data_IF_428945423386
#
_entry.id   IF_428945423386
#
_cell.length_a   1.000
_cell.length_b   1.000
_cell.length_c   1.000
_cell.angle_alpha   90.00
_cell.angle_beta   90.00
_cell.angle_gamma   90.00
#
_symmetry.space_group_name_H-M   'P 1'
#
loop_
_entity.id
_entity.type
_entity.pdbx_description
1 polymer ?
#
# COMPACT_ATOMS: atom_id res chain seq x y z
N UNK A 1 33.48 5.75 -44.25
CA UNK A 1 33.14 6.45 -43.53
C UNK A 1 31.57 6.60 -43.04
N UNK A 2 30.49 7.16 -43.96
CA UNK A 2 29.03 7.81 -43.92
C UNK A 2 28.43 7.01 -43.29
N UNK A 3 28.54 5.41 -43.56
CA UNK A 3 27.83 3.93 -43.34
C UNK A 3 27.71 4.02 -41.67
N UNK A 4 28.86 4.31 -41.33
CA UNK A 4 29.36 3.62 -39.88
C UNK A 4 28.51 5.03 -38.84
N UNK A 5 28.50 5.80 -38.90
CA UNK A 5 27.84 7.23 -38.51
C UNK A 5 26.85 7.08 -38.11
N UNK A 6 25.92 7.11 -38.94
CA UNK A 6 24.50 6.84 -39.42
C UNK A 6 23.91 5.44 -38.89
N UNK A 7 24.42 4.61 -38.70
CA UNK A 7 24.04 3.24 -37.32
C UNK A 7 24.36 3.71 -36.07
N UNK A 8 25.39 5.06 -35.72
CA UNK A 8 25.28 5.17 -34.15
C UNK A 8 24.07 5.66 -34.08
N UNK A 9 23.68 6.68 -35.12
CA UNK A 9 22.41 7.65 -34.56
C UNK A 9 21.01 6.81 -34.62
N UNK A 10 21.09 5.92 -35.03
CA UNK A 10 19.98 5.12 -34.73
C UNK A 10 19.56 4.75 -33.35
N UNK A 11 21.00 3.77 -32.92
CA UNK A 11 20.71 3.06 -31.51
C UNK A 11 20.56 3.91 -30.42
N UNK A 12 21.02 5.48 -30.61
CA UNK A 12 20.99 6.47 -29.52
C UNK A 12 19.27 6.74 -29.55
N UNK A 13 18.97 6.89 -30.52
CA UNK A 13 17.14 6.98 -30.68
C UNK A 13 16.35 5.87 -29.35
N UNK A 14 16.25 5.00 -29.49
CA UNK A 14 16.05 3.81 -28.63
C UNK A 14 16.04 4.17 -27.18
N UNK A 15 17.47 4.47 -26.49
CA UNK A 15 17.54 4.73 -25.50
C UNK A 15 16.89 6.01 -24.55
N UNK A 16 16.55 6.55 -25.25
CA UNK A 16 15.82 7.63 -24.81
C UNK A 16 14.01 8.00 -24.35
N UNK A 17 13.71 7.23 -25.07
CA UNK A 17 12.11 7.19 -24.68
C UNK A 17 12.00 6.04 -23.07
N UNK A 18 12.64 5.99 -22.34
CA UNK A 18 12.68 4.85 -21.06
C UNK A 18 12.85 5.73 -19.94
N UNK A 19 13.05 7.89 -20.56
CA UNK A 19 13.54 8.31 -18.98
C UNK A 19 12.04 9.15 -18.77
N UNK A 20 10.99 9.27 -19.40
CA UNK A 20 9.80 9.88 -19.60
C UNK A 20 8.53 9.50 -18.88
N UNK A 21 8.70 8.36 -18.05
CA UNK A 21 7.96 7.88 -17.36
C UNK A 21 7.94 9.06 -16.00
N UNK A 22 7.18 10.33 -16.15
CA UNK A 22 7.28 11.05 -14.91
C UNK A 22 5.83 10.05 -14.50
N UNK A 23 6.25 9.94 -12.97
CA UNK A 23 4.96 9.74 -13.00
C UNK A 23 3.88 10.68 -12.94
N UNK A 24 2.67 10.51 -13.91
CA UNK A 24 1.88 11.05 -13.69
C UNK A 24 0.96 11.18 -12.56
N UNK A 25 0.60 12.95 -12.20
CA UNK A 25 0.09 12.83 -10.55
C UNK A 25 -1.61 10.94 -11.04
N UNK A 26 -1.83 10.78 -10.36
CA UNK A 26 -2.32 9.58 -10.89
C UNK A 26 -3.94 10.19 -11.10
N UNK A 27 -3.89 10.76 -12.40
CA UNK A 27 -6.01 11.37 -12.49
C UNK A 27 -6.72 10.34 -12.42
N UNK A 28 -6.69 9.56 -11.32
CA UNK A 28 -7.87 8.70 -10.84
C UNK A 28 -8.34 10.19 -9.57
N UNK A 29 -9.16 10.59 -10.15
CA UNK A 29 -10.16 11.83 -9.22
C UNK A 29 -10.60 10.39 -7.97
N UNK A 30 -9.95 11.57 -6.54
CA UNK A 30 -10.01 10.70 -5.50
C UNK A 30 -9.59 11.59 -4.20
N UNK A 31 -9.68 11.66 -3.05
CA UNK A 31 -9.30 12.30 -2.29
C UNK A 31 -8.15 10.90 -1.63
N UNK A 32 -7.09 11.30 -1.21
CA UNK A 32 -5.78 10.28 -0.43
C UNK A 32 -6.13 10.55 0.90
N UNK A 33 -6.06 9.13 1.37
CA UNK A 33 -5.75 8.77 2.76
C UNK A 33 -4.47 8.57 3.42
N UNK A 34 -3.83 9.04 4.68
CA UNK A 34 -2.66 8.73 5.13
C UNK A 34 -2.94 7.94 6.16
N UNK A 35 -2.00 6.73 5.98
CA UNK A 35 -2.02 5.63 6.59
C UNK A 35 -0.54 5.77 7.84
N UNK A 36 -0.71 5.39 9.25
CA UNK A 36 0.14 5.74 9.66
C UNK A 36 0.77 4.37 10.66
N UNK A 37 1.41 2.99 9.71
CA UNK A 37 2.14 1.89 10.37
C UNK A 37 2.43 1.96 12.07
N UNK A 38 2.46 2.99 12.96
CA UNK A 38 3.19 2.72 14.03
C UNK A 38 2.38 4.16 14.66
N UNK A 39 2.36 3.94 16.08
CA UNK A 39 1.37 4.93 17.00
C UNK A 39 2.98 5.89 16.95
N UNK A 40 3.03 6.98 17.04
CA UNK A 40 3.89 8.36 17.48
C UNK A 40 3.36 9.28 16.64
N UNK A 41 4.48 10.45 16.88
CA UNK A 41 4.47 11.50 16.57
C UNK A 41 4.34 11.99 14.93
N UNK A 42 3.82 12.69 14.27
CA UNK A 42 3.37 12.65 12.43
C UNK A 42 4.42 12.47 11.75
N UNK A 43 5.61 13.03 12.62
CA UNK A 43 7.03 13.20 11.61
C UNK A 43 7.87 11.61 11.86
N UNK A 44 7.44 10.97 12.25
CA UNK A 44 7.85 9.57 12.88
C UNK A 44 6.51 8.70 11.76
N UNK A 45 5.91 8.73 11.39
CA UNK A 45 5.12 7.76 10.25
C UNK A 45 5.28 7.46 9.26
N UNK A 46 5.58 6.25 8.74
CA UNK A 46 5.74 6.45 7.38
C UNK A 46 4.33 6.45 6.64
N UNK A 47 4.08 7.31 5.70
CA UNK A 47 2.77 7.36 5.39
C UNK A 47 2.60 6.85 3.74
N UNK A 48 1.61 5.99 3.98
CA UNK A 48 1.23 5.76 2.59
C UNK A 48 0.06 6.40 1.90
N UNK A 49 0.20 6.79 0.62
CA UNK A 49 -0.94 7.38 -0.30
C UNK A 49 -1.60 6.65 -0.35
N UNK A 50 -3.04 6.35 0.06
CA UNK A 50 -4.56 5.43 -0.73
C UNK A 50 -5.36 6.33 -1.61
N UNK A 51 -5.64 5.79 -2.58
CA UNK A 51 -6.61 7.04 -3.17
C UNK A 51 -8.25 6.12 -2.84
N UNK A 52 -9.09 7.25 -2.11
CA UNK A 52 -10.09 6.61 -1.59
C UNK A 52 -11.18 6.13 -2.73
N UNK A 53 -11.67 4.96 -2.68
CA UNK A 53 -12.94 4.70 -3.81
C UNK A 53 -13.69 5.63 -3.99
N UNK A 54 -14.18 5.92 -3.37
CA UNK A 54 -15.34 7.25 -2.88
C UNK A 54 -15.58 8.19 -2.39
N UNK A 55 -16.57 9.41 -3.26
CA UNK A 55 -16.63 10.85 -2.79
C UNK A 55 -16.94 10.93 -1.53
N UNK A 56 -17.91 10.10 -0.84
CA UNK A 56 -18.66 10.17 0.15
C UNK A 56 -18.12 9.58 1.95
N UNK A 57 -16.89 8.89 1.53
CA UNK A 57 -16.11 8.51 2.22
C UNK A 57 -15.81 9.72 3.70
N UNK A 58 -16.40 9.93 4.89
CA UNK A 58 -16.54 10.66 5.96
C UNK A 58 -14.94 10.75 6.93
N UNK A 59 -13.78 10.97 5.73
CA UNK A 59 -12.30 11.16 6.14
C UNK A 59 -12.00 12.89 6.58
N UNK A 60 -11.85 13.03 7.47
CA UNK A 60 -11.28 12.53 9.13
C UNK A 60 -12.48 12.32 9.75
N UNK A 61 -12.78 11.34 10.69
CA UNK A 61 -13.76 11.10 11.71
C UNK A 61 -14.81 12.40 11.90
N UNK A 62 -15.99 11.84 11.84
CA UNK A 62 -16.75 13.14 12.19
C UNK A 62 -16.38 14.00 13.94
N UNK A 63 -15.81 14.81 13.91
CA UNK A 63 -15.60 15.23 15.39
C UNK A 63 -13.49 15.30 15.82
N UNK A 64 -12.94 14.99 14.36
CA UNK A 64 -11.38 14.81 15.06
C UNK A 64 -10.74 15.07 13.33
N UNK A 65 -10.63 15.90 13.06
CA UNK A 65 -10.01 17.06 11.93
C UNK A 65 -8.60 16.54 11.72
N UNK A 66 -8.10 16.10 12.67
CA UNK A 66 -6.43 16.30 12.93
C UNK A 66 -6.39 14.63 12.92
N UNK A 67 -7.32 13.77 13.20
CA UNK A 67 -7.01 12.42 13.10
C UNK A 67 -6.66 11.64 11.95
N UNK A 68 -5.19 10.54 12.17
CA UNK A 68 -5.08 9.85 11.13
C UNK A 68 -5.49 8.44 10.95
N UNK A 69 -5.62 7.66 10.40
CA UNK A 69 -5.52 6.02 10.45
C UNK A 69 -4.52 6.45 11.03
N UNK A 70 -4.29 5.09 11.74
CA UNK A 70 -3.03 4.36 12.50
C UNK A 70 -3.41 2.94 12.39
N UNK A 71 -2.15 2.20 11.99
CA UNK A 71 -2.58 0.27 12.15
C UNK A 71 -1.41 0.11 12.57
N UNK A 72 -1.10 -0.91 13.59
CA UNK A 72 0.12 -1.35 14.05
C UNK A 72 0.14 -3.05 13.22
N UNK A 73 0.94 -3.71 12.77
CA UNK A 73 0.99 -4.64 12.38
C UNK A 73 2.03 -5.56 12.35
N UNK A 74 2.64 -5.23 13.29
CA UNK A 74 4.32 -5.30 13.48
C UNK A 74 4.86 -4.95 15.14
N UNK A 75 5.33 -6.38 15.56
CA UNK A 75 5.85 -6.51 16.71
C UNK A 75 7.02 -4.65 17.12
N UNK A 76 7.07 -4.41 18.12
CA UNK A 76 7.60 -3.05 18.38
C UNK A 76 9.27 -3.69 18.41
N UNK A 77 9.37 -5.04 18.71
CA UNK A 77 10.90 -5.40 19.06
C UNK A 77 11.23 -5.48 17.81
N UNK A 78 10.95 -5.16 16.79
CA UNK A 78 11.27 -5.39 15.08
C UNK A 78 12.13 -3.81 14.99
N UNK A 79 13.06 -4.48 14.46
CA UNK A 79 14.47 -3.47 14.11
C UNK A 79 13.64 -2.31 13.42
N UNK A 80 14.14 -1.26 13.79
CA UNK A 80 13.60 0.18 13.02
C UNK A 80 13.92 0.76 11.75
N UNK A 81 14.75 0.13 11.47
CA UNK A 81 15.06 0.62 9.86
C UNK A 81 14.37 -1.40 9.20
N UNK A 82 14.38 -2.21 9.69
CA UNK A 82 13.18 -3.38 9.32
C UNK A 82 11.48 -2.69 9.25
N UNK A 83 11.47 -2.05 9.75
CA UNK A 83 9.91 -1.82 10.26
C UNK A 83 10.01 -0.52 8.68
N UNK A 84 10.79 0.32 9.03
CA UNK A 84 10.94 1.48 7.47
C UNK A 84 10.99 1.14 6.30
N UNK A 85 11.78 0.32 6.09
CA UNK A 85 12.21 -0.55 4.58
C UNK A 85 10.65 -1.47 4.53
N UNK A 86 10.02 -2.33 5.62
CA UNK A 86 8.75 -3.15 5.45
C UNK A 86 7.67 -2.39 4.98
N UNK A 87 7.71 -0.92 5.19
CA UNK A 87 6.11 0.07 5.58
C UNK A 87 6.26 0.68 4.32
N UNK A 88 7.61 1.16 3.79
CA UNK A 88 7.92 1.54 2.49
C UNK A 88 7.42 0.81 1.23
N UNK A 89 7.96 -0.45 1.28
CA UNK A 89 7.72 -1.57 0.14
C UNK A 89 5.96 -1.79 -0.15
N UNK A 90 5.60 -2.04 1.70
CA UNK A 90 4.16 -2.83 1.35
C UNK A 90 3.39 -1.51 0.93
N UNK A 91 3.77 -0.15 2.15
CA UNK A 91 2.78 0.83 1.51
C UNK A 91 2.39 1.20 -0.59
N UNK A 92 4.14 0.80 -0.95
CA UNK A 92 3.84 1.12 -2.59
C UNK A 92 2.94 0.14 -3.15
N UNK A 93 3.19 -1.16 -2.40
CA UNK A 93 2.57 -1.92 -2.82
C UNK A 93 1.28 -1.98 -2.77
N UNK A 94 0.39 -1.34 -1.64
CA UNK A 94 -0.81 -1.01 -1.17
C UNK A 94 -1.25 0.34 -1.97
N UNK A 95 -0.57 0.86 -2.49
CA UNK A 95 -0.88 2.13 -2.72
C UNK A 95 -1.22 1.72 -4.32
N UNK A 96 -0.14 0.91 -5.03
CA UNK A 96 -0.25 0.83 -6.42
C UNK A 96 -1.64 -0.09 -7.02
N UNK A 97 -1.57 -1.21 -6.10
CA UNK A 97 -3.12 -1.65 -5.72
C UNK A 97 -4.01 -1.36 -5.85
N UNK A 98 -4.60 -0.02 -4.89
CA UNK A 98 -5.25 0.90 -4.95
C UNK A 98 -5.94 1.91 -6.65
N UNK A 99 -4.65 1.82 -6.56
CA UNK A 99 -4.72 2.87 -8.05
C UNK A 99 -5.19 1.95 -9.17
N UNK A 100 -4.86 0.33 -8.98
CA UNK A 100 -4.80 -0.25 -10.17
C UNK A 100 -6.69 -0.15 -10.40
N UNK A 101 -7.56 0.02 -9.35
CA UNK A 101 -9.30 0.07 -9.13
C UNK A 101 -9.46 1.46 -9.99
N UNK A 102 -8.94 2.57 -10.15
CA UNK A 102 -9.43 3.39 -11.01
C UNK A 102 -9.02 3.63 -12.42
N UNK A 103 -8.16 2.93 -12.84
CA UNK A 103 -7.35 2.40 -14.39
C UNK A 103 -8.81 1.77 -14.80
N UNK A 104 -9.26 2.40 -16.21
CA UNK A 104 -10.62 2.04 -16.97
C UNK A 104 -9.91 1.01 -17.77
N UNK A 105 -8.25 1.19 -18.59
CA UNK A 105 -8.21 0.08 -19.34
C UNK A 105 -8.28 -1.44 -18.48
N UNK A 106 -8.82 -2.07 -18.32
CA UNK A 106 -9.01 -4.01 -17.80
C UNK A 106 -7.66 -4.27 -18.29
N UNK A 107 -6.55 -4.08 -19.10
CA UNK A 107 -5.10 -4.87 -19.42
C UNK A 107 -4.50 -4.22 -18.78
N UNK A 108 -4.53 -2.47 -18.81
CA UNK A 108 -3.25 -1.82 -17.82
C UNK A 108 -3.77 -1.55 -16.58
N UNK A 109 -5.21 -1.90 -15.97
CA UNK A 109 -5.35 -2.28 -14.53
C UNK A 109 -4.56 -3.62 -13.37
N UNK A 110 -5.07 -4.36 -14.47
CA UNK A 110 -4.44 -6.03 -14.41
C UNK A 110 -3.00 -5.95 -14.51
N UNK A 111 -2.21 -5.44 -15.06
CA UNK A 111 -0.54 -4.98 -15.05
C UNK A 111 -0.18 -4.34 -14.11
N UNK A 112 -0.91 -3.10 -13.54
CA UNK A 112 -0.41 -2.28 -12.24
C UNK A 112 -1.02 -3.47 -10.91
N UNK A 113 -1.69 -4.41 -11.00
CA UNK A 113 -2.30 -5.10 -9.83
C UNK A 113 -1.48 -5.86 -9.97
N UNK A 114 -0.84 -6.76 -10.65
CA UNK A 114 0.34 -7.73 -10.91
C UNK A 114 1.72 -7.27 -10.20
N UNK A 115 1.77 -5.66 -10.47
CA UNK A 115 3.02 -5.11 -10.27
C UNK A 115 3.48 -4.42 -8.90
N UNK A 116 2.02 -4.44 -8.02
CA UNK A 116 1.85 -3.99 -6.78
C UNK A 116 2.75 -5.67 -5.61
N UNK A 117 2.84 -7.23 -6.98
CA UNK A 117 3.04 -8.14 -5.60
C UNK A 117 4.97 -8.10 -6.13
N UNK A 118 5.04 -7.49 -6.48
CA UNK A 118 7.11 -7.58 -6.72
C UNK A 118 7.04 -6.48 -5.15
N UNK A 119 5.92 -5.44 -4.94
CA UNK A 119 6.13 -4.78 -3.99
C UNK A 119 5.88 -5.75 -2.28
N UNK A 120 5.34 -6.33 -2.35
CA UNK A 120 4.73 -7.57 -1.75
C UNK A 120 5.54 -8.42 -1.18
N UNK A 121 6.05 -8.68 -1.95
CA UNK A 121 7.44 -9.92 -1.94
C UNK A 121 8.56 -9.50 -1.38
N UNK A 122 9.05 -8.29 -1.47
CA UNK A 122 10.25 -7.14 -1.50
C UNK A 122 9.55 -7.24 0.34
N UNK A 123 8.59 -6.79 0.71
CA UNK A 123 8.55 -6.55 1.83
C UNK A 123 8.29 -7.55 2.83
N UNK A 124 7.73 -8.75 2.48
CA UNK A 124 7.94 -9.75 2.60
C UNK A 124 8.76 -10.56 2.81
N UNK A 125 9.86 -10.08 1.85
CA UNK A 125 11.73 -10.80 1.98
C UNK A 125 12.00 -9.87 3.49
N UNK A 126 12.03 -8.65 3.65
CA UNK A 126 12.65 -7.43 4.39
C UNK A 126 12.57 -7.95 5.82
N UNK A 127 11.10 -7.95 5.91
CA UNK A 127 10.22 -8.64 7.56
C UNK A 127 10.87 -9.90 8.02
N UNK A 128 11.39 -11.09 6.96
CA UNK A 128 11.91 -12.50 7.05
C UNK A 128 10.93 -13.16 7.83
N UNK A 129 11.36 -13.57 9.50
CA UNK A 129 10.29 -14.30 10.03
C UNK A 129 9.76 -13.29 11.09
N UNK A 130 10.35 -12.21 11.20
CA UNK A 130 9.76 -11.53 12.50
C UNK A 130 8.13 -11.35 12.17
N UNK A 131 7.71 -12.02 13.56
CA UNK A 131 5.97 -11.72 13.15
C UNK A 131 4.93 -10.96 12.88
N UNK A 132 4.36 -10.65 12.19
CA UNK A 132 2.77 -10.06 11.89
C UNK A 132 1.55 -10.35 11.80
N UNK A 133 1.65 -9.35 12.97
CA UNK A 133 -0.05 -9.73 13.78
C UNK A 133 -0.71 -8.06 14.03
N UNK A 134 -2.04 -8.22 13.79
CA UNK A 134 -2.90 -7.20 13.71
C UNK A 134 -2.61 -6.76 15.62
N UNK A 135 -2.06 -6.04 16.04
CA UNK A 135 -2.02 -5.34 16.97
C UNK A 135 -2.97 -4.40 17.89
N UNK A 136 -3.29 -3.12 16.80
CA UNK A 136 -4.14 -2.21 16.86
C UNK A 136 -4.42 -1.56 15.20
N UNK A 137 -5.89 -1.26 15.44
CA UNK A 137 -6.35 -0.74 14.17
C UNK A 137 -7.35 0.67 14.18
N UNK A 138 -7.05 1.72 14.35
CA UNK A 138 -8.43 3.27 14.36
C UNK A 138 -7.71 4.52 14.13
N UNK A 139 -8.29 5.37 14.36
CA UNK A 139 -8.50 7.01 14.59
C UNK A 139 -7.11 7.21 15.53
N UNK A 140 -5.86 7.63 15.13
CA UNK A 140 -4.89 8.32 15.89
C UNK A 140 -5.18 9.63 16.17
N UNK A 141 -5.37 9.89 17.41
CA UNK A 141 -5.27 11.81 17.54
C UNK A 141 -4.41 11.96 18.14
N UNK A 142 -2.61 12.72 16.83
CA UNK A 142 -2.08 13.18 17.80
C UNK A 142 -1.71 13.72 18.38
N UNK A 143 -3.01 15.11 18.73
CA UNK A 143 -2.70 16.10 19.75
C UNK A 143 -3.16 15.46 21.13
N UNK A 144 -4.23 14.81 21.05
CA UNK A 144 -4.63 13.70 22.58
C UNK A 144 -3.64 12.97 23.01
N UNK A 145 -2.76 12.28 21.99
CA UNK A 145 -2.18 11.15 22.17
C UNK A 145 -2.98 9.54 21.97
N UNK A 146 -4.22 9.69 21.64
CA UNK A 146 -4.72 8.21 22.19
C UNK A 146 -5.83 8.23 20.63
N UNK A 147 -6.08 6.35 20.42
CA UNK A 147 -7.35 6.66 19.41
C UNK A 147 -8.73 7.11 20.01
N UNK A 148 -9.00 7.76 18.97
CA UNK A 148 -10.25 8.18 18.57
C UNK A 148 -11.74 7.65 18.50
N UNK A 149 -12.54 7.66 19.83
CA UNK A 149 -13.67 6.26 19.76
C UNK A 149 -14.85 6.89 18.37
N UNK A 150 -14.73 5.96 17.24
CA UNK A 150 -15.65 6.56 16.83
C UNK A 150 -16.30 4.72 16.10
N UNK A 151 -17.50 4.75 16.94
CA UNK A 151 -18.18 3.57 16.78
C UNK A 151 -18.85 3.59 15.73
N UNK A 152 -19.04 4.15 14.76
CA UNK A 152 -19.51 3.87 13.41
C UNK A 152 -18.60 3.31 12.35
N UNK A 153 -17.02 3.61 12.47
CA UNK A 153 -16.27 2.91 11.56
C UNK A 153 -15.61 2.27 12.04
N UNK A 154 -15.24 1.92 13.50
CA UNK A 154 -14.50 1.04 14.26
C UNK A 154 -14.81 -0.53 13.65
N UNK A 155 -15.85 -0.59 13.41
CA UNK A 155 -15.87 -2.34 13.08
C UNK A 155 -15.25 -2.00 11.54
N UNK A 156 -15.44 -1.29 10.47
CA UNK A 156 -14.59 -1.28 9.08
C UNK A 156 -13.63 -1.10 9.33
N UNK A 157 -12.53 -0.28 9.99
CA UNK A 157 -11.18 -0.33 10.45
C UNK A 157 -10.85 -1.77 11.12
N UNK A 158 -11.65 -2.40 11.78
CA UNK A 158 -11.36 -3.61 12.44
C UNK A 158 -11.03 -4.95 11.11
N UNK A 159 -12.04 -5.01 9.97
CA UNK A 159 -12.14 -5.75 8.83
C UNK A 159 -10.73 -5.10 8.15
N UNK A 160 -10.54 -4.14 8.17
CA UNK A 160 -9.65 -3.58 7.23
C UNK A 160 -7.74 -4.05 8.19
N UNK A 161 -7.78 -3.93 9.15
CA UNK A 161 -6.26 -4.50 9.50
C UNK A 161 -6.20 -5.69 9.82
N UNK A 162 -7.64 -6.48 9.88
CA UNK A 162 -6.94 -7.86 9.67
C UNK A 162 -7.01 -8.09 8.36
N UNK A 163 -7.57 -7.57 7.26
CA UNK A 163 -7.59 -8.20 6.22
C UNK A 163 -5.67 -7.74 5.73
N UNK A 164 -5.40 -6.24 6.19
CA UNK A 164 -4.49 -6.25 5.62
C UNK A 164 -3.10 -6.82 6.99
N UNK A 165 -2.98 -7.36 7.78
CA UNK A 165 -2.27 -8.24 8.52
C UNK A 165 -2.39 -9.79 7.68
N UNK A 166 -3.70 -9.92 7.39
CA UNK A 166 -3.24 -11.34 6.75
C UNK A 166 -3.13 -11.53 5.29
N UNK A 167 -3.19 -10.52 4.49
CA UNK A 167 -2.42 -10.11 3.22
C UNK A 167 -0.96 -10.38 3.64
N UNK A 168 -0.39 -9.17 4.24
CA UNK A 168 0.70 -9.40 4.74
C UNK A 168 1.47 -10.84 5.25
N UNK A 169 1.12 -11.51 6.22
CA UNK A 169 1.19 -13.07 6.60
C UNK A 169 0.97 -13.81 5.17
N UNK A 170 0.42 -13.64 4.24
CA UNK A 170 0.16 -14.94 2.88
C UNK A 170 1.34 -14.09 2.62
N UNK A 171 1.89 -13.15 2.00
CA UNK A 171 2.93 -12.31 1.41
C UNK A 171 4.71 -12.99 2.09
N UNK A 172 4.42 -13.03 3.44
CA UNK A 172 5.86 -13.38 4.23
C UNK A 172 6.05 -15.33 3.99
N UNK A 173 4.75 -15.81 3.83
CA UNK A 173 4.58 -17.56 3.47
C UNK A 173 4.70 -17.79 2.54
N UNK A 174 4.84 -17.06 1.11
CA UNK A 174 4.92 -16.61 -0.41
C UNK A 174 6.42 -17.04 -0.25
N UNK A 175 7.39 -15.96 0.51
CA UNK A 175 8.64 -15.40 0.22
C UNK A 175 9.52 -16.63 1.08
N UNK A 176 9.03 -17.10 2.57
CA UNK A 176 9.89 -18.14 2.52
C UNK A 176 9.76 -19.85 2.04
N UNK A 177 8.68 -19.72 1.16
CA UNK A 177 8.91 -21.56 0.45
C UNK A 177 9.64 -21.05 -1.12
N UNK A 178 10.40 -22.31 -0.94
CA UNK A 178 11.17 -22.57 -2.22
C UNK A 178 10.37 -23.15 -3.38
N UNK A 179 9.54 -23.68 -3.20
CA UNK A 179 8.10 -24.28 -4.25
C UNK A 179 6.83 -23.70 -3.82
N UNK A 180 6.79 -22.05 -4.48
CA UNK A 180 5.51 -21.23 -4.00
C UNK A 180 4.18 -21.86 -4.71
N UNK A 181 3.76 -22.96 -3.98
CA UNK A 181 2.27 -23.00 -4.74
C UNK A 181 1.64 -21.59 -4.77
N UNK A 182 0.98 -20.96 -5.66
CA UNK A 182 1.22 -19.80 -6.17
C UNK A 182 -0.33 -19.86 -5.92
N UNK A 183 -0.68 -19.08 -4.41
CA UNK A 183 -1.76 -18.14 -4.18
C UNK A 183 -1.77 -16.84 -3.65
N UNK A 184 -1.03 -16.06 -5.00
CA UNK A 184 -0.78 -14.87 -5.08
C UNK A 184 -1.64 -13.97 -5.13
N UNK A 185 -2.87 -14.44 -5.60
CA UNK A 185 -4.39 -14.41 -5.52
C UNK A 185 -5.39 -14.14 -4.47
N UNK A 186 -4.82 -15.18 -3.43
CA UNK A 186 -5.54 -15.15 -2.57
C UNK A 186 -4.87 -14.57 -1.03
N UNK A 187 -3.47 -13.97 -1.62
CA UNK A 187 -2.82 -12.83 -0.67
C UNK A 187 -3.23 -11.79 -1.31
N UNK A 188 -3.58 -11.36 -2.17
CA UNK A 188 -3.85 -10.05 -2.86
C UNK A 188 -5.66 -10.22 -2.56
N UNK A 189 -6.05 -11.20 -2.47
CA UNK A 189 -7.80 -10.88 -2.30
C UNK A 189 -7.93 -10.22 -0.81
N UNK A 190 -6.88 -10.67 0.67
CA UNK A 190 -7.07 -10.26 1.76
C UNK A 190 -6.57 -8.79 1.14
N UNK A 191 -5.92 -8.33 0.95
CA UNK A 191 -5.42 -6.53 0.31
C UNK A 191 -6.73 -6.38 -0.29
N UNK A 192 -7.34 -6.38 -1.23
CA UNK A 192 -8.66 -6.44 -1.70
C UNK A 192 -9.79 -6.18 -1.04
N UNK A 193 -9.84 -6.92 0.17
CA UNK A 193 -11.37 -6.82 1.46
C UNK A 193 -10.68 -5.87 2.24
N UNK A 194 -9.78 -5.76 2.38
CA UNK A 194 -8.97 -4.56 2.76
C UNK A 194 -9.29 -3.09 2.18
N UNK A 195 -8.79 -2.68 1.29
CA UNK A 195 -9.38 -1.96 0.22
C UNK A 195 -11.05 -1.88 0.10
N UNK A 196 -11.40 -2.65 0.03
CA UNK A 196 -13.07 -2.66 -0.07
C UNK A 196 -13.69 -2.18 1.23
N UNK A 197 -12.67 -1.44 2.33
CA UNK A 197 -13.64 -0.77 3.45
C UNK A 197 -13.77 0.84 2.88
N UNK A 198 -12.38 0.98 2.03
CA UNK A 198 -12.82 2.56 1.67
C UNK A 198 -13.32 2.64 0.27
N UNK A 199 -14.79 1.46 0.32
CA UNK A 199 -15.84 1.62 -0.54
C UNK A 199 -16.60 1.11 -0.55
N UNK A 200 -18.61 1.43 -0.53
CA UNK A 200 -19.24 1.32 -0.38
C UNK A 200 -19.38 0.06 -0.80
N UNK A 201 -19.28 -1.28 -0.26
CA UNK A 201 -19.92 -2.28 -0.29
C UNK A 201 -21.56 -2.05 -0.64
N UNK A 202 -21.99 -2.20 -2.03
CA UNK A 202 -23.19 -2.23 -2.21
C UNK A 202 -23.55 -3.92 -2.72
#
# INVERSE_FOLDING_TARGET
MRLIVQRFLLAVALAVSAVFIIPAPAQAGGDTITICPYMGLPDDCVTWEIPILEPDWEWPPGGCPECLLSIDILDDLVNPAIFTEFNAYFGKGFALLAESRFVQDPDAAKEMRWASVEYFLYAAKVIEKNEIALDSVGWFDPKAGKFFEDEKTQPYLDVFGKELAAGAQAFQALAGDPEPQPNIEAALSHLDAALAVFSKTG
#
